data_IF_741695951763
#
_entry.id   IF_741695951763
#
_cell.length_a   1.000
_cell.length_b   1.000
_cell.length_c   1.000
_cell.angle_alpha   90.00
_cell.angle_beta   90.00
_cell.angle_gamma   90.00
#
_symmetry.space_group_name_H-M   'P 1'
#
loop_
_entity.id
_entity.type
_entity.pdbx_description
1 polymer ?
#
# COMPACT_ATOMS: atom_id res chain seq x y z
N UNK A 1 -16.74 -1.67 9.08
CA UNK A 1 -16.69 -0.38 8.55
C UNK A 1 -17.18 -0.30 6.79
N UNK A 2 -18.78 0.06 6.73
CA UNK A 2 -18.43 -0.09 5.51
C UNK A 2 -17.50 0.05 4.34
N UNK A 3 -17.39 -0.50 3.25
CA UNK A 3 -16.15 -0.56 2.64
C UNK A 3 -15.89 0.59 1.76
N UNK A 4 -17.17 1.71 1.83
CA UNK A 4 -16.71 2.74 1.46
C UNK A 4 -16.08 3.74 2.49
N UNK A 5 -16.48 3.66 3.61
CA UNK A 5 -15.66 3.81 4.72
C UNK A 5 -14.56 3.88 5.25
N UNK A 6 -13.87 2.39 4.52
CA UNK A 6 -12.74 2.29 5.22
C UNK A 6 -11.75 2.80 4.10
N UNK A 7 -11.85 2.93 2.98
CA UNK A 7 -10.69 3.67 2.33
C UNK A 7 -10.62 5.13 2.72
N UNK A 8 -12.03 5.70 2.95
CA UNK A 8 -11.63 6.84 3.77
C UNK A 8 -10.82 7.20 4.90
N UNK A 9 -11.47 6.06 5.79
CA UNK A 9 -10.49 6.02 7.22
C UNK A 9 -8.99 5.77 7.50
N UNK A 10 -8.28 5.06 6.06
CA UNK A 10 -7.62 4.91 5.73
C UNK A 10 -6.08 6.40 4.59
N UNK A 11 -7.07 7.00 4.49
CA UNK A 11 -6.49 8.58 3.55
C UNK A 11 -6.17 9.33 4.52
N UNK A 12 -4.30 9.74 4.05
CA UNK A 12 -3.82 10.48 4.77
C UNK A 12 -3.37 9.72 5.61
N UNK A 13 -3.79 8.46 6.28
CA UNK A 13 -2.68 7.46 6.86
C UNK A 13 -1.43 6.87 6.66
N UNK A 14 -0.73 6.95 7.79
CA UNK A 14 0.61 6.25 7.58
C UNK A 14 0.13 4.44 7.59
N UNK A 15 0.69 3.76 6.33
CA UNK A 15 0.68 2.28 6.74
C UNK A 15 2.06 2.31 6.60
N UNK A 16 1.66 0.93 7.10
CA UNK A 16 3.31 0.14 7.60
C UNK A 16 3.33 -1.29 6.22
N UNK A 17 4.10 -1.40 5.28
CA UNK A 17 3.77 -3.21 4.67
C UNK A 17 5.56 -3.46 4.96
N UNK A 18 5.67 -4.48 4.74
CA UNK A 18 7.03 -5.11 4.78
C UNK A 18 6.75 -6.48 4.23
N UNK A 19 7.89 -6.60 3.42
CA UNK A 19 8.08 -8.11 2.61
C UNK A 19 9.35 -8.54 2.61
N UNK A 20 9.38 -9.71 1.56
CA UNK A 20 11.17 -9.94 1.18
C UNK A 20 11.44 -10.41 -0.46
N UNK A 21 10.21 -9.38 -1.18
CA UNK A 21 10.38 -8.57 -2.54
C UNK A 21 11.48 -8.13 -2.84
N UNK A 22 11.86 -8.14 -4.12
CA UNK A 22 13.31 -7.35 -4.65
C UNK A 22 12.67 -5.72 -4.10
N UNK A 23 14.06 -5.58 -4.14
CA UNK A 23 14.39 -3.73 -3.73
C UNK A 23 14.55 -3.10 -5.01
N UNK A 24 14.78 -3.53 -6.03
CA UNK A 24 14.53 -3.12 -7.17
C UNK A 24 14.14 -3.96 -8.33
N UNK A 25 14.33 -3.34 -9.39
CA UNK A 25 13.25 -3.89 -11.04
C UNK A 25 14.42 -5.20 -11.24
N UNK A 26 14.14 -6.59 -11.40
CA UNK A 26 15.08 -7.93 -11.80
C UNK A 26 16.52 -7.48 -10.53
N UNK A 27 16.22 -7.05 -9.00
CA UNK A 27 18.02 -7.13 -8.39
C UNK A 27 17.43 -8.28 -7.35
N UNK A 28 18.24 -8.80 -6.96
CA UNK A 28 17.94 -10.17 -6.01
C UNK A 28 16.96 -9.72 -4.81
N UNK A 29 16.46 -10.77 -4.29
CA UNK A 29 15.30 -10.63 -3.24
C UNK A 29 16.29 -10.70 -1.91
N UNK A 30 16.08 -9.55 -0.74
CA UNK A 30 16.61 -9.78 0.36
C UNK A 30 17.01 -10.72 1.36
N UNK A 31 17.87 -10.98 2.04
CA UNK A 31 17.40 -12.25 3.16
C UNK A 31 16.89 -11.97 4.49
N UNK A 32 16.83 -10.57 4.49
CA UNK A 32 16.22 -10.10 6.05
C UNK A 32 14.73 -9.71 5.30
N UNK A 33 13.93 -9.55 6.50
CA UNK A 33 12.57 -8.85 6.65
C UNK A 33 12.82 -6.93 5.92
N UNK A 34 12.43 -6.61 4.92
CA UNK A 34 12.27 -4.93 4.87
C UNK A 34 10.63 -4.73 5.20
N UNK A 35 10.62 -3.28 5.49
CA UNK A 35 9.83 -2.39 6.09
C UNK A 35 9.92 -1.54 5.49
N UNK A 36 8.73 -1.12 4.72
CA UNK A 36 8.79 0.66 4.66
C UNK A 36 7.13 1.03 5.04
N UNK A 37 7.16 2.88 5.00
CA UNK A 37 6.07 3.03 5.04
C UNK A 37 5.35 3.60 4.06
N UNK A 38 4.25 3.57 3.66
CA UNK A 38 3.58 4.35 2.64
C UNK A 38 2.16 5.30 3.18
N UNK A 39 1.68 6.05 2.75
CA UNK A 39 0.72 6.99 2.69
C UNK A 39 -0.45 6.44 1.83
N UNK A 40 -1.87 6.28 2.71
CA UNK A 40 -3.25 5.84 1.93
C UNK A 40 -3.64 6.97 1.11
N UNK A 41 -4.31 6.68 0.02
CA UNK A 41 -4.75 7.56 -0.99
C UNK A 41 -6.05 7.56 -1.04
N UNK A 42 -7.02 8.70 -1.30
CA UNK A 42 -8.16 8.35 -1.39
C UNK A 42 -8.58 7.75 -2.89
N UNK A 43 -9.74 6.97 -2.95
CA UNK A 43 -10.09 6.45 -4.00
C UNK A 43 -10.20 7.22 -5.24
N UNK A 44 -10.85 8.37 -5.28
CA UNK A 44 -11.31 8.98 -6.36
C UNK A 44 -10.11 9.59 -7.15
N UNK A 45 -8.77 9.74 -6.19
CA UNK A 45 -7.54 10.10 -6.36
C UNK A 45 -6.66 8.79 -6.94
N UNK A 46 -7.02 7.18 -6.33
CA UNK A 46 -6.39 6.56 -7.09
C UNK A 46 -6.68 5.95 -8.48
N UNK A 47 -8.36 5.94 -8.26
CA UNK A 47 -9.17 5.89 -10.02
C UNK A 47 -8.66 7.47 -10.96
N UNK A 48 -8.02 8.00 -10.44
CA UNK A 48 -7.87 9.39 -11.31
C UNK A 48 -6.19 8.80 -11.79
N UNK A 49 -5.68 8.22 -10.89
CA UNK A 49 -4.04 8.00 -11.10
C UNK A 49 -4.29 7.03 -12.15
N UNK A 50 -4.76 5.95 -12.26
CA UNK A 50 -4.67 4.71 -12.75
C UNK A 50 -5.91 4.55 -13.73
N UNK A 51 -5.65 4.51 -14.92
CA UNK A 51 -6.59 4.62 -15.84
C UNK A 51 -7.48 3.61 -16.07
N UNK A 52 -8.47 3.14 -16.69
CA UNK A 52 -9.27 1.70 -17.29
C UNK A 52 -9.87 0.93 -16.34
N UNK A 53 -10.56 0.97 -14.82
CA UNK A 53 -10.79 0.09 -14.29
C UNK A 53 -9.78 -1.15 -13.59
N UNK A 54 -8.73 -0.63 -13.22
CA UNK A 54 -7.97 -1.24 -12.89
C UNK A 54 -7.87 -1.35 -11.33
N UNK A 55 -8.71 -0.61 -10.89
CA UNK A 55 -8.78 -0.40 -9.44
C UNK A 55 -10.65 -0.56 -9.25
N UNK A 56 -10.50 -1.33 -8.74
CA UNK A 56 -12.17 -1.40 -7.84
C UNK A 56 -12.51 -1.48 -6.25
N UNK A 57 -13.74 -1.48 -5.93
CA UNK A 57 -14.43 -0.81 -4.89
C UNK A 57 -13.86 -2.15 -3.85
N UNK A 58 -12.97 -2.86 -3.92
CA UNK A 58 -12.58 -3.91 -2.72
C UNK A 58 -11.01 -3.27 -2.74
N UNK A 59 -10.41 -2.75 -3.72
CA UNK A 59 -9.00 -2.29 -3.31
C UNK A 59 -8.71 -0.78 -2.80
N UNK A 60 -7.30 -0.68 -1.92
CA UNK A 60 -7.09 0.27 -1.38
C UNK A 60 -5.64 1.00 -2.18
N UNK A 61 -5.38 2.20 -2.12
CA UNK A 61 -3.78 2.83 -2.81
C UNK A 61 -3.14 3.03 -1.77
N UNK A 62 -2.09 2.62 -1.70
CA UNK A 62 -1.08 3.86 -1.16
C UNK A 62 0.36 4.18 -1.62
N UNK A 63 0.90 5.30 -1.21
CA UNK A 63 2.24 5.76 -1.99
C UNK A 63 2.82 6.27 -1.46
N UNK A 64 4.47 6.06 -1.56
CA UNK A 64 5.56 7.40 -1.17
C UNK A 64 6.29 7.87 -1.87
N UNK A 65 7.33 9.06 -1.52
CA UNK A 65 8.09 9.17 -3.10
C UNK A 65 9.40 8.64 -2.15
N UNK A 66 10.01 7.84 -3.05
CA UNK A 66 10.94 6.96 -3.25
C UNK A 66 11.38 5.76 -2.30
N UNK A 67 10.07 4.98 -2.37
CA UNK A 67 9.92 3.84 -1.49
C UNK A 67 8.67 3.33 -2.45
N UNK A 68 8.52 1.76 -2.46
CA UNK A 68 7.35 1.06 -2.96
C UNK A 68 7.39 -0.87 -2.31
N UNK A 69 6.25 -1.23 -3.02
CA UNK A 69 6.31 -2.70 -3.01
C UNK A 69 6.92 -3.03 -4.09
N UNK A 70 7.53 -4.53 -4.43
CA UNK A 70 7.79 -4.86 -5.43
C UNK A 70 7.97 -6.59 -5.46
N UNK A 71 8.54 -6.92 -6.75
CA UNK A 71 8.23 -7.81 -7.09
C UNK A 71 8.21 -9.18 -5.61
N UNK A 72 7.62 -10.20 -5.70
CA UNK A 72 7.67 -10.82 -3.98
C UNK A 72 7.10 -10.73 -3.12
N UNK A 73 6.43 -8.93 -3.16
CA UNK A 73 5.89 -8.77 -1.66
C UNK A 73 4.41 -9.05 -1.95
N UNK A 74 3.64 -9.36 -2.81
CA UNK A 74 2.32 -9.93 -3.19
C UNK A 74 1.50 -11.22 -1.95
N UNK A 75 0.78 -10.35 -1.38
CA UNK A 75 0.01 -11.36 -0.84
C UNK A 75 0.71 -11.06 0.92
N UNK A 76 2.16 -9.92 0.51
CA UNK A 76 2.55 -9.59 2.49
C UNK A 76 1.56 -8.66 2.60
N UNK A 77 1.61 -8.20 4.41
CA UNK A 77 0.30 -7.41 4.78
C UNK A 77 0.90 -5.74 4.49
N UNK A 78 -0.23 -4.79 4.47
CA UNK A 78 -0.64 -3.62 4.87
C UNK A 78 -1.35 -3.09 6.01
N UNK A 79 -0.23 -2.85 7.13
CA UNK A 79 -1.26 -2.37 8.16
C UNK A 79 -0.80 -1.06 9.06
N UNK A 80 -2.05 -0.88 9.31
CA UNK A 80 -2.70 0.44 10.03
C UNK A 80 -2.45 0.12 11.67
N UNK A 81 -1.05 0.94 12.32
CA UNK A 81 -1.27 1.41 13.61
C UNK A 81 -2.45 2.17 14.43
N UNK A 82 -3.32 1.62 14.66
CA UNK A 82 -4.06 2.43 15.76
C UNK A 82 -3.66 3.45 16.43
N UNK A 83 -4.02 4.53 17.03
CA UNK A 83 -3.43 5.07 18.24
C UNK A 83 -4.23 4.54 19.05
N UNK A 84 -3.86 4.02 20.13
CA UNK A 84 -4.42 3.50 21.49
C UNK A 84 -4.98 4.84 22.42
N UNK A 85 -5.89 5.45 21.99
CA UNK A 85 -6.65 5.83 22.78
C UNK A 85 -6.28 5.42 24.46
#
# INVERSE_FOLDING_TARGET
LPRNMMKETFAMKFLDTAGFGRIEEDGAKPNILLMTKLRGMSFEKCIENYYYGRVVESMLCAWERYTDTCEGDSGGPLSYQASSG
#
